data_IF_949391935911
#
_entry.id   IF_949391935911
#
_cell.length_a   1.000
_cell.length_b   1.000
_cell.length_c   1.000
_cell.angle_alpha   90.00
_cell.angle_beta   90.00
_cell.angle_gamma   90.00
#
_symmetry.space_group_name_H-M   'P 1'
#
loop_
_entity.id
_entity.type
_entity.pdbx_description
1 polymer ?
#
# COMPACT_ATOMS: atom_id res chain seq x y z
N UNK A 1 -14.60 -5.94 -6.15
CA UNK A 1 -14.55 -7.07 -5.33
C UNK A 1 -12.84 -6.46 -5.18
N UNK A 2 -12.56 -7.04 -3.96
CA UNK A 2 -11.28 -6.84 -2.92
C UNK A 2 -10.14 -7.54 -3.63
N UNK A 3 -8.91 -7.10 -3.40
CA UNK A 3 -7.85 -7.24 -3.78
C UNK A 3 -6.40 -7.45 -2.43
N UNK A 4 -6.37 -8.70 -1.90
CA UNK A 4 -5.91 -8.53 -0.71
C UNK A 4 -4.81 -9.05 -1.09
N UNK A 5 -3.38 -8.06 -0.91
CA UNK A 5 -1.78 -8.35 -1.03
C UNK A 5 -1.18 -8.54 0.17
N UNK A 6 -0.29 -9.65 0.00
CA UNK A 6 0.52 -10.24 1.20
C UNK A 6 1.94 -9.79 1.59
N UNK A 7 1.97 -8.28 1.98
CA UNK A 7 2.81 -7.32 2.22
C UNK A 7 4.15 -8.19 3.88
N UNK A 8 3.03 -8.53 4.80
CA UNK A 8 3.99 -8.36 5.97
C UNK A 8 5.44 -9.52 6.30
N UNK A 9 5.65 -10.11 5.07
CA UNK A 9 6.87 -11.11 5.62
C UNK A 9 7.99 -10.22 5.57
N UNK A 10 9.09 -11.44 6.43
CA UNK A 10 10.41 -10.93 6.86
C UNK A 10 11.53 -10.70 5.62
N UNK A 11 10.91 -11.13 4.54
CA UNK A 11 11.67 -10.91 2.75
C UNK A 11 13.30 -11.51 3.02
N UNK A 12 13.28 -12.46 3.44
CA UNK A 12 15.15 -13.58 3.95
C UNK A 12 15.37 -13.96 2.83
N UNK A 13 14.99 -14.18 1.65
CA UNK A 13 15.53 -14.32 0.33
C UNK A 13 15.98 -13.56 -0.34
N UNK A 14 15.96 -12.16 -0.04
CA UNK A 14 16.40 -11.12 -0.30
C UNK A 14 17.33 -9.87 0.38
N UNK A 15 17.86 -10.59 1.22
CA UNK A 15 18.48 -10.06 3.19
C UNK A 15 19.27 -8.82 2.43
N UNK A 16 19.82 -8.48 1.56
CA UNK A 16 20.55 -7.15 1.18
C UNK A 16 19.70 -5.58 1.23
N UNK A 17 18.66 -5.64 0.31
CA UNK A 17 17.73 -5.15 0.22
C UNK A 17 16.67 -4.95 1.51
N UNK A 18 16.21 -6.11 2.02
CA UNK A 18 14.91 -6.12 3.09
C UNK A 18 15.68 -6.01 4.73
N UNK A 19 17.14 -5.61 4.66
CA UNK A 19 17.20 -5.31 6.13
C UNK A 19 17.16 -3.68 6.19
N UNK A 20 17.06 -3.00 4.52
CA UNK A 20 16.41 -1.66 5.35
C UNK A 20 15.09 -1.13 4.86
N UNK A 21 14.40 -2.12 4.01
CA UNK A 21 13.11 -2.05 3.12
C UNK A 21 12.30 -3.15 3.05
N UNK A 22 11.38 -3.18 3.08
CA UNK A 22 10.14 -4.33 3.13
C UNK A 22 10.41 -4.95 1.90
N UNK A 23 10.27 -6.20 1.57
CA UNK A 23 10.11 -6.36 0.11
C UNK A 23 9.52 -5.95 -0.98
N UNK A 24 8.04 -5.81 -0.25
CA UNK A 24 6.84 -5.44 -0.87
C UNK A 24 7.86 -3.18 -1.71
N UNK A 25 8.03 -2.38 -1.24
CA UNK A 25 8.61 -1.70 -0.70
C UNK A 25 10.01 -0.97 -2.06
N UNK A 26 10.58 -2.81 -2.35
CA UNK A 26 11.70 -2.60 -3.64
C UNK A 26 11.48 -1.84 -5.13
N UNK A 27 12.33 -0.80 -5.34
CA UNK A 27 11.71 -0.33 -6.55
C UNK A 27 12.00 -0.95 -7.96
N UNK A 28 11.29 -0.83 -8.54
CA UNK A 28 10.97 -1.13 -10.05
C UNK A 28 11.08 0.39 -10.96
N UNK A 29 11.84 1.03 -11.76
CA UNK A 29 11.70 2.42 -12.09
C UNK A 29 11.26 3.63 -11.23
N UNK A 30 11.89 3.95 -9.86
CA UNK A 30 11.42 4.44 -8.80
C UNK A 30 10.25 3.86 -8.55
N UNK A 31 9.51 3.28 -8.28
CA UNK A 31 8.07 2.77 -7.78
C UNK A 31 8.19 1.70 -7.29
N UNK A 32 7.53 1.45 -6.12
CA UNK A 32 8.05 0.20 -5.20
C UNK A 32 6.93 -0.98 -6.43
N UNK A 33 7.73 -2.30 -6.23
CA UNK A 33 7.09 -3.39 -7.09
C UNK A 33 5.47 -3.60 -6.41
N UNK A 34 5.04 -3.22 -5.30
CA UNK A 34 3.92 -3.08 -4.63
C UNK A 34 2.98 -2.13 -5.50
N UNK A 35 3.10 -1.30 -5.39
CA UNK A 35 2.73 -0.38 -6.52
C UNK A 35 2.37 -1.00 -7.95
N UNK A 36 3.19 -0.99 -8.38
CA UNK A 36 3.47 -1.81 -9.72
C UNK A 36 1.92 -3.38 -9.84
N UNK A 37 2.28 -3.87 -8.77
CA UNK A 37 1.31 -4.94 -8.49
C UNK A 37 -0.33 -4.47 -8.33
N UNK A 38 -0.47 -3.63 -7.72
CA UNK A 38 -1.28 -2.50 -7.68
C UNK A 38 -1.72 -1.73 -9.00
N UNK A 39 -1.06 -1.69 -9.76
CA UNK A 39 -0.97 -1.15 -11.40
C UNK A 39 -1.90 -2.07 -12.27
N UNK A 40 -1.33 -3.29 -11.79
CA UNK A 40 -1.87 -4.17 -12.75
C UNK A 40 -3.56 -4.19 -12.55
N UNK A 41 -3.71 -4.94 -11.15
CA UNK A 41 -4.93 -5.00 -10.62
C UNK A 41 -5.92 -3.57 -11.15
N UNK A 42 -5.51 -2.90 -10.93
CA UNK A 42 -6.51 -1.46 -11.18
C UNK A 42 -6.60 -1.24 -12.49
N UNK A 43 -5.45 -1.53 -13.49
CA UNK A 43 -5.40 -1.59 -15.30
C UNK A 43 -7.25 -2.51 -15.58
N UNK A 44 -7.35 -3.70 -14.89
CA UNK A 44 -8.43 -4.47 -14.80
C UNK A 44 -10.01 -4.36 -14.02
N UNK A 45 -9.51 -2.97 -13.70
CA UNK A 45 -10.70 -2.35 -12.96
C UNK A 45 -10.68 -2.72 -11.59
N UNK A 46 -9.83 -3.38 -10.79
CA UNK A 46 -9.59 -3.56 -9.37
C UNK A 46 -8.78 -2.64 -8.72
N UNK A 47 -9.88 -1.97 -7.71
CA UNK A 47 -8.93 -0.42 -7.37
C UNK A 47 -9.18 -0.49 -5.61
N UNK A 48 -9.67 -1.78 -5.13
CA UNK A 48 -10.01 -1.67 -3.79
C UNK A 48 -9.34 -2.81 -3.31
N UNK A 49 -8.08 -2.47 -2.62
CA UNK A 49 -6.65 -3.16 -2.52
C UNK A 49 -7.06 -2.99 -0.40
N UNK A 50 -6.71 -4.51 0.30
CA UNK A 50 -6.09 -4.40 1.39
C UNK A 50 -4.99 -4.97 1.23
N UNK A 51 -4.21 -3.86 2.19
CA UNK A 51 -2.25 -4.70 2.45
C UNK A 51 -2.45 -5.06 3.78
N UNK A 52 -1.91 -6.68 3.80
CA UNK A 52 -1.41 -7.34 4.83
C UNK A 52 -0.32 -6.89 5.49
N UNK A 53 -0.05 -6.12 6.06
CA UNK A 53 1.02 -5.23 7.45
C UNK A 53 1.87 -6.33 8.25
N UNK A 54 3.12 -6.17 7.89
CA UNK A 54 3.29 -6.91 9.62
C UNK A 54 4.80 -5.99 9.35
N UNK A 55 6.19 -7.06 9.22
CA UNK A 55 7.32 -6.31 9.20
C UNK A 55 7.76 -5.14 8.88
N UNK A 56 8.21 -4.45 9.67
CA UNK A 56 8.00 -3.11 8.65
C UNK A 56 6.89 -2.27 7.87
N UNK A 57 5.85 -2.81 8.36
CA UNK A 57 4.58 -2.01 7.72
C UNK A 57 4.10 -0.38 7.74
N UNK A 58 5.19 -0.08 8.97
CA UNK A 58 5.07 1.74 8.86
C UNK A 58 5.55 2.26 7.76
N UNK A 59 6.60 1.74 7.07
CA UNK A 59 7.36 2.20 6.07
C UNK A 59 6.46 2.51 4.71
N UNK A 60 5.41 0.87 4.44
CA UNK A 60 4.29 1.30 3.82
C UNK A 60 3.38 1.90 4.25
N UNK A 61 2.84 2.08 5.10
CA UNK A 61 1.60 3.45 5.78
C UNK A 61 2.55 4.47 5.40
N UNK A 62 3.91 5.25 5.70
CA UNK A 62 4.51 6.39 5.10
C UNK A 62 4.23 6.73 3.76
N UNK A 63 4.83 5.70 2.78
CA UNK A 63 4.39 5.82 1.25
C UNK A 63 3.00 5.93 1.02
N UNK A 64 1.85 5.38 1.52
CA UNK A 64 0.64 5.52 0.68
C UNK A 64 -0.11 7.02 1.62
N UNK A 65 0.49 7.45 3.00
CA UNK A 65 -0.23 8.77 3.59
C UNK A 65 0.46 9.50 3.10
N UNK A 66 1.54 9.70 2.57
CA UNK A 66 2.27 10.93 1.73
C UNK A 66 2.62 10.83 0.04
N UNK A 67 1.88 9.62 0.00
CA UNK A 67 1.78 9.41 -1.49
C UNK A 67 1.76 10.55 -3.01
N UNK A 68 0.27 10.82 -2.42
CA UNK A 68 -0.02 12.55 -2.98
C UNK A 68 0.87 13.19 -3.10
N UNK A 69 1.72 13.90 -2.18
CA UNK A 69 2.29 15.09 -1.85
C UNK A 69 3.71 14.90 -2.29
N UNK A 70 4.37 13.24 -2.34
CA UNK A 70 5.57 13.12 -2.74
C UNK A 70 5.44 12.73 -3.99
N UNK A 71 4.52 12.56 -5.09
CA UNK A 71 4.22 11.83 -6.27
C UNK A 71 3.98 12.87 -7.24
N UNK A 72 3.41 14.34 -6.63
CA UNK A 72 3.28 15.58 -7.52
C UNK A 72 3.21 16.45 -7.27
N UNK A 73 3.05 18.15 -7.93
CA UNK A 73 3.66 19.54 -7.65
C UNK A 73 2.70 19.50 -6.33
N UNK A 74 2.90 20.36 -5.68
CA UNK A 74 1.55 20.70 -4.67
C UNK A 74 2.10 21.94 -4.16
N UNK A 75 0.99 22.94 -3.84
CA UNK A 75 1.18 24.55 -2.89
C UNK A 75 1.01 23.66 -1.75
N UNK A 76 1.62 24.15 -0.72
CA UNK A 76 1.32 24.70 0.95
C UNK A 76 1.10 25.94 1.39
N UNK A 77 0.11 25.85 1.95
CA UNK A 77 0.13 27.55 2.57
C UNK A 77 0.28 27.69 4.41
N UNK A 78 0.96 27.87 4.82
CA UNK A 78 1.63 28.14 6.06
C UNK A 78 1.40 29.19 6.85
N UNK A 79 0.96 28.73 8.04
CA UNK A 79 0.84 29.93 8.97
C UNK A 79 -1.30 30.06 9.43
N UNK A 80 -1.91 29.55 8.37
CA UNK A 80 -3.20 29.63 8.70
C UNK A 80 -3.87 28.46 9.29
N UNK A 81 -5.19 28.51 10.14
CA UNK A 81 -5.77 27.58 10.81
C UNK A 81 -6.24 26.83 10.33
N UNK A 82 -6.66 26.25 9.03
CA UNK A 82 -6.56 25.28 8.58
C UNK A 82 -5.66 24.68 7.35
N UNK A 83 -4.88 23.99 7.62
CA UNK A 83 -4.20 23.35 6.46
C UNK A 83 -4.70 23.17 5.11
N UNK A 84 -4.39 24.14 4.17
CA UNK A 84 -4.72 24.07 3.01
C UNK A 84 -3.17 23.44 1.52
N UNK A 85 -3.73 22.10 1.11
CA UNK A 85 -3.17 21.70 0.39
C UNK A 85 -3.77 21.54 -1.16
N UNK A 86 -3.00 21.76 -2.30
CA UNK A 86 -3.54 21.97 -3.63
C UNK A 86 -2.84 21.21 -4.47
N UNK A 87 -3.13 20.31 -4.85
CA UNK A 87 -2.10 19.21 -5.83
C UNK A 87 -2.40 19.45 -7.39
N UNK A 88 -1.44 19.30 -7.97
CA UNK A 88 -1.93 20.33 -9.31
C UNK A 88 -1.49 19.22 -10.36
N UNK A 89 -1.29 17.75 -10.18
CA UNK A 89 -1.58 16.86 -11.19
C UNK A 89 -2.60 15.77 -10.66
N UNK A 90 -3.11 15.52 -11.88
CA UNK A 90 -4.00 14.31 -12.31
C UNK A 90 -3.01 13.17 -12.58
N UNK A 91 -3.26 12.18 -12.16
CA UNK A 91 -2.44 10.77 -12.14
C UNK A 91 -3.20 9.58 -12.00
N UNK A 92 -2.78 8.53 -12.44
CA UNK A 92 -3.28 7.15 -13.36
C UNK A 92 -3.89 5.92 -12.09
N UNK A 93 -3.71 6.90 -10.76
CA UNK A 93 -4.06 5.99 -10.16
C UNK A 93 -5.39 6.28 -8.93
N UNK A 94 -6.23 7.18 -10.03
CA UNK A 94 -7.40 7.75 -9.44
C UNK A 94 -8.32 6.88 -8.94
N UNK A 95 -8.86 6.79 -7.91
CA UNK A 95 -10.31 5.77 -7.04
C UNK A 95 -9.53 4.59 -6.48
N UNK A 96 -8.23 4.69 -6.53
CA UNK A 96 -7.94 3.87 -5.66
C UNK A 96 -8.39 3.99 -4.01
N UNK A 97 -9.02 2.74 -3.40
CA UNK A 97 -8.83 2.84 -2.02
C UNK A 97 -8.05 1.69 -1.01
N UNK A 98 -7.52 1.88 -0.39
CA UNK A 98 -6.42 1.36 0.37
C UNK A 98 -6.58 1.13 1.64
N UNK A 99 -6.75 -0.26 2.52
CA UNK A 99 -6.72 -0.71 3.79
C UNK A 99 -5.11 -0.89 3.77
N UNK A 100 -5.09 -0.45 4.92
CA UNK A 100 -3.47 -0.56 5.14
C UNK A 100 -3.56 -1.52 7.06
N UNK A 101 -3.59 -2.95 6.58
CA UNK A 101 -4.50 -3.59 7.55
C UNK A 101 -2.77 -4.24 8.52
N UNK A 102 -3.09 -3.69 9.97
CA UNK A 102 -1.91 -4.38 10.60
C UNK A 102 -2.07 -5.97 10.82
N UNK A 103 -1.50 -6.59 10.23
CA UNK A 103 -2.01 -8.14 10.62
C UNK A 103 -0.81 -8.82 11.70
N UNK A 104 0.46 -8.44 11.92
CA UNK A 104 1.03 -8.66 13.23
C UNK A 104 2.57 -9.50 12.37
N UNK A 105 3.60 -9.08 12.72
CA UNK A 105 4.99 -9.18 12.54
C UNK A 105 5.36 -11.15 12.07
N UNK A 106 4.57 -11.62 13.20
CA UNK A 106 5.10 -13.04 12.94
C UNK A 106 3.54 -13.59 12.67
N UNK A 107 2.92 -13.56 11.69
CA UNK A 107 2.00 -14.04 11.28
C UNK A 107 2.00 -14.51 9.77
N UNK A 108 0.98 -16.00 10.42
CA UNK A 108 1.41 -16.85 8.56
C UNK A 108 0.27 -16.54 7.96
N UNK A 109 0.49 -16.82 6.64
CA UNK A 109 -0.49 -15.86 5.25
C UNK A 109 -1.59 -16.43 5.78
N UNK A 110 -2.17 -17.52 6.22
CA UNK A 110 -3.60 -17.86 6.61
C UNK A 110 -4.20 -17.16 7.65
N UNK A 111 -3.21 -16.98 8.43
CA UNK A 111 -3.68 -15.60 10.01
C UNK A 111 -3.55 -14.59 9.39
N UNK A 112 -2.95 -13.82 8.72
CA UNK A 112 -3.06 -12.45 7.94
C UNK A 112 -4.49 -12.73 7.42
N UNK A 113 -5.12 -13.37 6.71
CA UNK A 113 -5.99 -13.53 6.01
C UNK A 113 -7.31 -13.84 6.42
N UNK A 114 -7.25 -14.48 7.62
CA UNK A 114 -8.28 -14.45 9.00
C UNK A 114 -8.74 -13.58 9.87
N UNK A 115 -7.12 -12.40 9.65
CA UNK A 115 -7.17 -11.20 10.33
C UNK A 115 -7.60 -9.35 9.68
N UNK A 116 -8.06 -10.01 8.52
CA UNK A 116 -8.63 -9.07 7.49
C UNK A 116 -10.25 -9.22 6.96
N UNK A 117 -10.18 -10.13 7.46
CA UNK A 117 -11.78 -11.21 7.56
C UNK A 117 -13.05 -9.90 7.71
N UNK A 118 -12.95 -8.82 8.08
CA UNK A 118 -13.33 -7.81 8.55
C UNK A 118 -13.60 -6.72 7.83
N UNK A 119 -13.11 -6.67 6.96
CA UNK A 119 -12.85 -5.47 5.41
C UNK A 119 -12.71 -6.71 4.23
N UNK A 120 -13.35 -7.74 4.37
CA UNK A 120 -13.93 -8.29 3.08
C UNK A 120 -15.69 -8.06 2.85
N UNK A 121 -16.32 -7.77 2.15
CA UNK A 121 -17.62 -7.96 2.59
C UNK A 121 -18.16 -8.70 1.02
N UNK A 122 -17.63 -9.71 0.93
CA UNK A 122 -18.38 -10.61 0.50
C UNK A 122 -17.66 -12.05 0.24
N UNK A 123 -18.41 -12.76 -0.89
CA UNK A 123 -17.98 -14.42 -0.90
C UNK A 123 -16.41 -14.65 -1.59
N UNK A 124 -16.31 -13.71 -2.26
CA UNK A 124 -15.01 -13.56 -3.19
C UNK A 124 -14.47 -12.43 -3.55
N UNK A 125 -13.03 -12.78 -3.21
CA UNK A 125 -11.51 -12.06 -3.37
C UNK A 125 -10.56 -12.57 -3.61
N UNK A 126 -9.33 -11.40 -4.44
CA UNK A 126 -8.21 -12.03 -5.26
C UNK A 126 -7.09 -11.93 -3.81
N UNK A 127 -6.35 -12.67 -3.50
CA UNK A 127 -5.17 -12.94 -3.29
C UNK A 127 -3.82 -13.12 -3.78
N UNK A 128 -3.19 -12.16 -4.05
CA UNK A 128 -1.38 -12.17 -3.76
C UNK A 128 -0.62 -12.06 -2.84
#
# INVERSE_FOLDING_TARGET
MKVVILCGGLGIRLREETEFRPKPMVEIGGKPILWHIMKIYAHYGFKDFILCLGYKGEMIKEYFYSYEILSNDFTIELGSRKRHIEIHSNRSEEGWRITLADTGDKALKGARLKRIGKYIDGDQFMVT
#
